data_IF_842039719741
#
_entry.id   IF_842039719741
#
_cell.length_a   1.000
_cell.length_b   1.000
_cell.length_c   1.000
_cell.angle_alpha   90.00
_cell.angle_beta   90.00
_cell.angle_gamma   90.00
#
_symmetry.space_group_name_H-M   'P 1'
#
loop_
_entity.id
_entity.type
_entity.pdbx_description
1 polymer ?
#
# COMPACT_ATOMS: atom_id res chain seq x y z
N UNK A 1 12.14 6.27 -8.16
CA UNK A 1 10.42 6.30 -7.99
C UNK A 1 10.35 5.80 -6.29
N UNK A 2 9.62 7.64 -6.00
CA UNK A 2 9.67 7.81 -5.10
C UNK A 2 8.83 7.08 -4.19
N UNK A 3 9.00 6.23 -3.44
CA UNK A 3 7.51 5.33 -2.53
C UNK A 3 7.27 6.57 -1.47
N UNK A 4 5.70 6.27 -2.18
CA UNK A 4 4.97 7.10 -1.81
C UNK A 4 4.11 6.43 -0.47
N UNK A 5 4.11 7.63 0.61
CA UNK A 5 4.08 6.91 1.64
C UNK A 5 2.31 6.18 2.21
N UNK A 6 2.08 6.21 3.26
CA UNK A 6 0.82 5.36 3.28
C UNK A 6 -0.39 6.68 3.11
N UNK A 7 0.34 7.57 3.94
CA UNK A 7 -0.80 9.04 4.38
C UNK A 7 -0.59 9.88 2.84
N UNK A 8 -0.13 9.43 1.93
CA UNK A 8 -0.03 10.40 0.84
C UNK A 8 -1.25 8.99 -0.13
N UNK A 9 -1.13 7.88 0.28
CA UNK A 9 -2.29 7.08 -0.63
C UNK A 9 -3.51 7.15 -0.20
N UNK A 10 -3.52 7.17 1.13
CA UNK A 10 -5.23 7.45 1.58
C UNK A 10 -5.92 8.88 1.58
N UNK A 11 -4.58 10.03 1.43
CA UNK A 11 -4.94 11.62 0.97
C UNK A 11 -5.57 11.18 -0.15
N UNK A 12 -4.89 10.76 -1.69
CA UNK A 12 -5.36 10.58 -2.87
C UNK A 12 -6.48 9.69 -3.20
N UNK A 13 -6.40 8.45 -2.22
CA UNK A 13 -8.16 7.74 -1.81
C UNK A 13 -9.34 8.88 -1.71
N UNK A 14 -9.10 9.56 -0.37
CA UNK A 14 -10.31 10.31 -0.21
C UNK A 14 -10.31 11.42 -1.81
N UNK A 15 -9.79 12.43 -1.92
CA UNK A 15 -9.55 13.24 -2.89
C UNK A 15 -10.35 12.74 -4.08
N UNK A 16 -10.01 11.56 -4.51
CA UNK A 16 -10.40 11.05 -5.02
C UNK A 16 -11.88 10.23 -5.06
N UNK A 17 -12.26 9.56 -4.02
CA UNK A 17 -14.03 9.31 -3.73
C UNK A 17 -14.61 10.93 -3.68
N UNK A 18 -14.25 12.12 -3.23
CA UNK A 18 -14.78 13.01 -3.00
C UNK A 18 -15.36 13.87 -4.37
N UNK A 19 -14.28 13.86 -5.13
CA UNK A 19 -14.45 14.18 -6.66
C UNK A 19 -14.87 13.71 -7.28
N UNK A 20 -15.68 11.82 -6.83
CA UNK A 20 -16.15 11.30 -7.62
C UNK A 20 -17.90 11.19 -7.04
N UNK A 21 -18.22 12.16 -6.00
CA UNK A 21 -19.43 12.63 -5.23
C UNK A 21 -19.80 11.65 -4.05
N UNK A 22 -18.67 10.79 -4.16
CA UNK A 22 -19.11 9.50 -3.06
C UNK A 22 -18.31 10.39 -1.48
N UNK A 23 -19.20 10.17 -0.43
CA UNK A 23 -19.01 10.53 1.24
C UNK A 23 -17.77 9.74 1.37
N UNK A 24 -16.74 9.86 2.12
CA UNK A 24 -15.58 9.14 2.88
C UNK A 24 -16.09 9.49 4.39
N UNK A 25 -16.24 8.19 4.73
CA UNK A 25 -16.44 8.22 6.08
C UNK A 25 -15.08 7.59 6.98
N UNK A 26 -15.00 7.94 8.27
CA UNK A 26 -13.75 7.65 8.66
C UNK A 26 -13.72 5.75 8.64
N UNK A 27 -14.46 5.34 8.44
CA UNK A 27 -14.61 3.73 8.77
C UNK A 27 -13.79 3.39 7.54
N UNK A 28 -14.23 3.78 6.19
CA UNK A 28 -13.70 3.35 4.89
C UNK A 28 -11.88 3.99 4.90
N UNK A 29 -11.75 4.93 5.78
CA UNK A 29 -10.29 5.72 5.25
C UNK A 29 -9.48 4.57 6.40
N UNK A 30 -10.01 3.56 7.36
CA UNK A 30 -9.31 3.14 8.35
C UNK A 30 -9.35 1.40 7.72
N UNK A 31 -10.21 0.84 7.21
CA UNK A 31 -10.25 0.13 6.19
C UNK A 31 -8.80 0.12 5.30
N UNK A 32 -9.37 1.33 4.53
CA UNK A 32 -8.21 1.32 3.52
C UNK A 32 -6.71 1.53 3.98
N UNK A 33 -6.81 2.53 5.15
CA UNK A 33 -5.15 2.19 5.77
C UNK A 33 -4.82 0.71 6.17
N UNK A 34 -5.48 -0.09 6.69
CA UNK A 34 -5.03 -1.33 7.14
C UNK A 34 -5.12 -2.07 5.96
N UNK A 35 -5.46 -2.05 4.37
CA UNK A 35 -5.52 -2.73 3.63
C UNK A 35 -3.99 -2.27 2.65
N UNK A 36 -4.08 -1.24 2.72
CA UNK A 36 -2.49 -0.55 2.37
C UNK A 36 -1.61 -1.20 2.95
N UNK A 37 -1.77 -1.22 4.33
CA UNK A 37 -0.67 -1.67 5.56
C UNK A 37 -0.37 -3.38 4.69
N UNK A 38 -1.35 -3.82 4.86
CA UNK A 38 -1.23 -5.32 4.74
C UNK A 38 -0.13 -5.42 3.71
N UNK A 39 -1.11 -5.20 2.41
CA UNK A 39 0.16 -4.65 0.76
C UNK A 39 1.56 -4.44 1.18
N UNK A 40 1.72 -3.42 1.55
CA UNK A 40 3.38 -3.08 1.93
C UNK A 40 3.69 -4.28 2.82
N UNK A 41 3.19 -4.70 4.04
CA UNK A 41 4.14 -5.90 4.16
C UNK A 41 3.81 -7.27 3.64
N UNK A 42 2.92 -7.47 3.30
CA UNK A 42 3.50 -8.57 2.04
C UNK A 42 4.13 -8.46 0.78
N UNK A 43 4.48 -7.00 0.26
CA UNK A 43 5.26 -6.60 -0.83
C UNK A 43 6.66 -6.93 -0.19
N UNK A 44 6.62 -6.46 0.88
CA UNK A 44 8.49 -6.01 1.63
C UNK A 44 8.94 -7.42 1.52
N UNK A 45 7.72 -8.87 2.22
CA UNK A 45 7.86 -10.05 2.44
C UNK A 45 8.25 -10.78 1.02
N UNK A 46 7.64 -10.50 0.31
CA UNK A 46 8.08 -11.20 -1.29
C UNK A 46 9.54 -10.45 -1.63
N UNK A 47 9.00 -9.10 -1.65
CA UNK A 47 10.72 -8.93 -2.03
C UNK A 47 12.00 -9.79 -1.18
N UNK A 48 11.63 -9.59 -0.27
CA UNK A 48 12.52 -10.62 1.00
C UNK A 48 13.23 -12.22 0.30
N UNK A 49 11.74 -12.69 0.09
CA UNK A 49 12.11 -14.13 -0.74
C UNK A 49 12.66 -13.87 -2.23
N UNK A 50 12.47 -13.08 -3.18
CA UNK A 50 12.97 -12.60 -4.52
C UNK A 50 14.60 -12.40 -4.13
N UNK A 51 14.91 -11.67 -2.96
CA UNK A 51 16.08 -11.72 -2.66
C UNK A 51 16.83 -12.31 -2.52
N UNK A 52 16.37 -13.32 -1.44
CA UNK A 52 17.53 -14.59 -0.72
C UNK A 52 17.31 -15.47 -2.38
N UNK A 53 16.27 -15.86 -3.25
CA UNK A 53 16.51 -16.95 -4.26
C UNK A 53 17.14 -16.01 -5.10
N UNK A 54 17.24 -15.24 -5.73
CA UNK A 54 18.63 -14.45 -6.39
C UNK A 54 20.00 -14.67 -5.49
N UNK A 55 19.63 -14.72 -4.12
CA UNK A 55 21.51 -15.09 -3.73
C UNK A 55 21.46 -16.35 -3.51
N UNK A 56 21.09 -17.43 -3.74
CA UNK A 56 21.03 -18.71 -3.98
C UNK A 56 21.14 -19.09 -5.06
N UNK A 57 20.38 -18.13 -6.07
CA UNK A 57 21.30 -18.78 -7.58
C UNK A 57 22.31 -18.37 -7.86
N UNK A 58 23.31 -17.26 -6.95
CA UNK A 58 24.50 -17.25 -7.37
C UNK A 58 25.24 -17.68 -6.80
N UNK A 59 25.25 -19.02 -6.57
CA UNK A 59 26.21 -20.02 -5.60
C UNK A 59 25.73 -21.15 -6.90
#
# INVERSE_FOLDING_TARGET
MADKTIEEMVHDYVVAQLSSGIGVTKCDIKEFTDIACEVKGRSAQRQKEINQDAQRRRW
#
